data_IF_628890126282
#
_entry.id   IF_628890126282
#
_cell.length_a   1.000
_cell.length_b   1.000
_cell.length_c   1.000
_cell.angle_alpha   90.00
_cell.angle_beta   90.00
_cell.angle_gamma   90.00
#
_symmetry.space_group_name_H-M   'P 1'
#
loop_
_entity.id
_entity.type
_entity.pdbx_description
1 polymer ?
#
# COMPACT_ATOMS: atom_id res chain seq x y z
N UNK A 1 42.02 -49.57 -74.58
CA UNK A 1 40.75 -48.87 -75.55
C UNK A 1 39.38 -48.87 -74.11
N UNK A 2 39.02 -50.21 -74.34
CA UNK A 2 38.11 -50.26 -74.20
C UNK A 2 37.19 -50.14 -72.51
N UNK A 3 38.70 -50.51 -71.62
CA UNK A 3 38.37 -50.56 -70.33
C UNK A 3 38.30 -48.74 -70.11
N UNK A 4 38.99 -47.90 -71.06
CA UNK A 4 39.01 -46.94 -69.75
C UNK A 4 37.44 -46.25 -69.98
N UNK A 5 37.09 -46.21 -71.09
CA UNK A 5 35.68 -46.02 -71.69
C UNK A 5 34.54 -46.88 -70.80
N UNK A 6 34.76 -48.00 -70.01
CA UNK A 6 33.94 -48.31 -68.95
C UNK A 6 34.35 -47.55 -67.90
N UNK A 7 35.31 -47.11 -67.29
CA UNK A 7 35.94 -46.47 -66.30
C UNK A 7 35.22 -45.21 -66.30
N UNK A 8 35.32 -44.49 -67.34
CA UNK A 8 34.84 -43.33 -67.35
C UNK A 8 33.12 -43.04 -67.52
N UNK A 9 32.19 -44.14 -68.03
CA UNK A 9 30.81 -44.33 -67.99
C UNK A 9 30.25 -44.73 -66.66
N UNK A 10 31.45 -45.67 -65.63
CA UNK A 10 30.86 -46.14 -64.03
C UNK A 10 30.84 -44.61 -63.69
N UNK A 11 32.13 -43.97 -63.78
CA UNK A 11 32.75 -42.78 -62.52
C UNK A 11 31.09 -41.86 -63.13
N UNK A 12 30.64 -41.82 -64.14
CA UNK A 12 29.70 -40.50 -64.76
C UNK A 12 28.73 -41.42 -64.10
N UNK A 13 27.84 -42.18 -64.13
CA UNK A 13 26.51 -42.52 -63.56
C UNK A 13 26.97 -42.99 -62.02
N UNK A 14 28.11 -42.92 -61.69
CA UNK A 14 28.25 -42.78 -59.47
C UNK A 14 27.72 -41.63 -59.63
N UNK A 15 28.88 -40.30 -60.12
CA UNK A 15 28.38 -39.43 -60.03
C UNK A 15 26.80 -38.49 -60.06
N UNK A 16 26.65 -39.10 -61.26
CA UNK A 16 25.10 -38.90 -61.13
C UNK A 16 24.17 -39.59 -60.52
N UNK A 17 24.38 -40.37 -59.71
CA UNK A 17 23.82 -41.09 -58.25
C UNK A 17 24.26 -39.91 -57.29
N UNK A 18 25.50 -40.00 -56.89
CA UNK A 18 25.77 -38.59 -55.92
C UNK A 18 25.10 -37.98 -56.02
N UNK A 19 24.90 -37.15 -57.08
CA UNK A 19 24.15 -35.91 -57.07
C UNK A 19 22.61 -36.11 -56.90
N UNK A 20 22.05 -37.15 -57.27
CA UNK A 20 20.63 -37.07 -57.23
C UNK A 20 20.36 -37.53 -55.81
N UNK A 21 21.30 -38.32 -55.27
CA UNK A 21 21.26 -38.45 -53.79
C UNK A 21 21.13 -36.97 -52.98
N UNK A 22 22.12 -36.06 -53.41
CA UNK A 22 22.59 -35.09 -52.26
C UNK A 22 21.34 -33.85 -52.69
N UNK A 23 21.03 -34.05 -54.55
CA UNK A 23 19.46 -33.15 -54.28
C UNK A 23 18.32 -34.03 -53.26
N UNK A 24 18.16 -34.97 -53.57
CA UNK A 24 17.27 -35.72 -52.72
C UNK A 24 17.88 -35.27 -50.88
N UNK A 25 18.43 -35.60 -50.62
CA UNK A 25 18.90 -34.97 -49.36
C UNK A 25 18.77 -33.20 -49.04
N UNK A 26 19.26 -32.61 -49.76
CA UNK A 26 18.74 -30.99 -49.58
C UNK A 26 17.29 -31.00 -49.55
N UNK A 27 16.86 -31.06 -50.30
CA UNK A 27 15.11 -31.25 -50.25
C UNK A 27 14.44 -31.67 -49.23
N UNK A 28 14.70 -32.93 -48.65
CA UNK A 28 14.53 -33.39 -47.27
C UNK A 28 14.69 -32.83 -46.16
N UNK A 29 15.65 -32.05 -45.82
CA UNK A 29 16.25 -31.08 -44.91
C UNK A 29 15.71 -29.99 -45.04
N UNK A 30 15.97 -29.07 -46.29
CA UNK A 30 14.62 -28.03 -46.23
C UNK A 30 13.25 -28.02 -45.95
N UNK A 31 12.69 -29.35 -46.31
CA UNK A 31 11.11 -29.38 -45.89
C UNK A 31 11.43 -29.55 -44.21
N UNK A 32 12.27 -30.77 -44.09
CA UNK A 32 12.26 -30.85 -41.87
C UNK A 32 12.37 -29.53 -41.62
N UNK A 33 13.26 -28.58 -41.71
CA UNK A 33 13.68 -27.36 -41.45
C UNK A 33 12.30 -25.95 -41.45
N UNK A 34 11.29 -26.22 -42.51
CA UNK A 34 10.76 -25.67 -43.01
C UNK A 34 9.17 -26.04 -41.91
N UNK A 35 9.26 -27.39 -41.64
CA UNK A 35 8.66 -28.01 -41.06
C UNK A 35 8.27 -27.44 -39.52
N UNK A 36 9.99 -27.59 -39.13
CA UNK A 36 10.28 -27.53 -37.44
C UNK A 36 10.07 -25.73 -37.32
N UNK A 37 10.85 -24.84 -38.30
CA UNK A 37 10.08 -23.23 -38.47
C UNK A 37 8.88 -23.10 -38.05
N UNK A 38 8.03 -23.92 -38.57
CA UNK A 38 6.19 -23.98 -38.34
C UNK A 38 5.81 -24.37 -37.14
N UNK A 39 6.83 -25.25 -36.46
CA UNK A 39 6.16 -26.14 -35.53
C UNK A 39 6.59 -24.82 -34.33
N UNK A 40 7.93 -24.51 -34.00
CA UNK A 40 8.38 -23.23 -33.26
C UNK A 40 7.47 -22.03 -33.45
N UNK A 41 7.18 -21.62 -34.83
CA UNK A 41 5.88 -20.83 -34.85
C UNK A 41 5.01 -20.58 -34.27
N UNK A 42 4.08 -22.16 -34.21
CA UNK A 42 2.86 -22.11 -33.76
C UNK A 42 3.10 -22.43 -31.83
N UNK A 43 3.75 -22.84 -31.38
CA UNK A 43 4.37 -22.94 -30.21
C UNK A 43 4.64 -21.89 -29.55
N UNK A 44 5.08 -20.59 -29.86
CA UNK A 44 5.27 -19.50 -29.76
C UNK A 44 4.12 -18.64 -29.40
N UNK A 45 3.20 -18.69 -30.80
CA UNK A 45 1.61 -18.18 -30.64
C UNK A 45 1.31 -18.67 -29.73
N UNK A 46 0.92 -20.17 -29.26
CA UNK A 46 0.29 -20.44 -28.37
C UNK A 46 0.53 -19.83 -27.27
N UNK A 47 1.83 -20.14 -26.52
CA UNK A 47 2.66 -19.55 -25.63
C UNK A 47 2.50 -18.13 -25.35
N UNK A 48 2.14 -17.06 -26.40
CA UNK A 48 1.88 -15.95 -26.31
C UNK A 48 0.44 -15.42 -26.11
N UNK A 49 -0.14 -16.67 -26.38
CA UNK A 49 -1.87 -16.37 -26.25
C UNK A 49 -2.40 -17.06 -24.82
N UNK A 50 -1.26 -17.91 -24.19
CA UNK A 50 -1.36 -18.60 -23.35
C UNK A 50 -1.10 -16.89 -22.28
N UNK A 51 -0.21 -16.70 -22.08
CA UNK A 51 0.66 -15.46 -21.59
C UNK A 51 -0.38 -14.10 -21.35
N UNK A 52 -1.19 -14.23 -22.76
CA UNK A 52 -2.40 -13.03 -22.83
C UNK A 52 -3.44 -13.45 -21.80
N UNK A 53 -3.99 -14.63 -22.07
CA UNK A 53 -5.33 -15.06 -21.53
C UNK A 53 -5.17 -15.34 -19.89
N UNK A 54 -4.32 -15.31 -19.46
CA UNK A 54 -3.00 -15.12 -18.08
C UNK A 54 -3.14 -13.63 -17.61
N UNK A 55 -2.83 -12.56 -18.16
CA UNK A 55 -2.67 -11.32 -18.11
C UNK A 55 -4.16 -11.03 -17.29
N UNK A 56 -4.79 -11.14 -18.26
CA UNK A 56 -6.48 -10.46 -19.00
C UNK A 56 -7.24 -11.24 -17.55
N UNK A 57 -7.10 -12.26 -16.81
CA UNK A 57 -7.63 -12.93 -16.07
C UNK A 57 -6.77 -12.39 -14.45
N UNK A 58 -5.53 -12.22 -14.56
CA UNK A 58 -5.08 -12.03 -13.65
C UNK A 58 -5.55 -10.17 -13.36
N UNK A 59 -5.65 -9.21 -14.55
CA UNK A 59 -5.94 -8.47 -14.49
C UNK A 59 -7.77 -7.72 -14.07
N UNK A 60 -8.37 -8.78 -14.66
CA UNK A 60 -9.68 -8.89 -14.30
C UNK A 60 -9.86 -9.16 -12.86
N UNK A 61 -9.16 -10.20 -11.89
CA UNK A 61 -9.06 -10.45 -10.55
C UNK A 61 -8.81 -9.32 -9.79
N UNK A 62 -7.62 -8.34 -10.43
CA UNK A 62 -7.41 -7.29 -9.39
C UNK A 62 -8.33 -6.30 -9.20
N UNK A 63 -8.61 -5.95 -10.86
CA UNK A 63 -10.33 -4.85 -11.00
C UNK A 63 -11.66 -5.42 -9.82
N UNK A 64 -11.66 -6.56 -9.75
CA UNK A 64 -12.84 -7.20 -9.06
C UNK A 64 -12.47 -7.01 -7.56
N UNK A 65 -11.19 -7.40 -6.85
CA UNK A 65 -10.36 -6.82 -4.97
C UNK A 65 -10.47 -5.41 -5.36
N UNK A 66 -10.19 -4.30 -6.31
CA UNK A 66 -10.50 -3.13 -5.55
C UNK A 66 -11.78 -2.50 -5.57
N UNK A 67 -12.52 -2.95 -6.40
CA UNK A 67 -14.46 -3.01 -6.66
C UNK A 67 -14.34 -3.65 -4.97
N UNK A 68 -14.02 -4.60 -4.66
CA UNK A 68 -14.51 -5.06 -3.48
C UNK A 68 -14.34 -4.36 -2.23
N UNK A 69 -12.55 -3.88 -2.13
CA UNK A 69 -12.45 -2.87 -1.33
C UNK A 69 -12.96 -1.80 -0.68
N UNK A 70 -13.21 -1.17 -2.49
CA UNK A 70 -13.62 0.67 -2.49
C UNK A 70 -15.18 0.02 -2.06
N UNK A 71 -16.11 -1.39 -2.21
CA UNK A 71 -17.49 -0.68 -1.49
C UNK A 71 -17.37 -1.37 -0.02
N UNK A 72 -16.31 -2.44 0.76
CA UNK A 72 -16.43 -2.02 2.22
C UNK A 72 -15.88 -0.83 2.39
N UNK A 73 -14.84 -0.10 1.96
CA UNK A 73 -14.64 1.26 2.56
C UNK A 73 -16.05 1.99 2.56
N UNK A 74 -17.07 2.11 1.59
CA UNK A 74 -18.00 2.75 1.55
C UNK A 74 -19.09 2.55 2.93
N UNK A 75 -19.03 0.94 2.60
CA UNK A 75 -19.88 0.55 3.67
C UNK A 75 -19.52 1.15 5.30
N UNK A 76 -18.28 1.09 5.46
CA UNK A 76 -17.67 1.17 6.93
C UNK A 76 -18.09 3.56 6.59
N UNK A 77 -17.87 3.98 5.79
CA UNK A 77 -17.97 5.28 6.03
C UNK A 77 -19.42 5.89 6.42
N UNK A 78 -20.26 4.56 5.48
CA UNK A 78 -21.78 4.68 5.88
C UNK A 78 -22.23 4.39 7.81
N UNK A 79 -21.54 3.37 7.75
CA UNK A 79 -21.87 3.04 9.48
C UNK A 79 -21.04 3.93 10.26
N UNK A 80 -20.08 4.88 10.06
CA UNK A 80 -19.55 5.82 10.94
C UNK A 80 -20.25 7.12 10.71
N UNK A 81 -21.08 7.49 9.39
CA UNK A 81 -21.51 8.56 9.20
C UNK A 81 -23.17 8.20 10.57
N UNK A 82 -23.77 7.20 10.43
CA UNK A 82 -24.59 6.38 11.22
C UNK A 82 -24.14 6.68 12.49
N UNK A 83 -23.17 6.13 13.10
CA UNK A 83 -22.50 6.36 14.57
C UNK A 83 -22.29 8.10 14.46
N UNK A 84 -21.78 8.65 14.16
CA UNK A 84 -21.76 10.04 14.44
C UNK A 84 -23.31 10.86 14.34
N UNK A 85 -24.32 10.31 13.43
CA UNK A 85 -25.30 10.98 13.89
C UNK A 85 -25.81 10.58 15.03
N UNK A 86 -25.91 9.37 15.14
CA UNK A 86 -26.35 8.67 16.55
C UNK A 86 -25.95 9.92 17.94
N UNK A 87 -24.12 9.90 17.59
CA UNK A 87 -23.71 10.89 18.54
C UNK A 87 -24.17 12.16 18.93
N UNK A 88 -24.54 12.69 18.13
CA UNK A 88 -24.98 14.00 17.99
C UNK A 88 -26.57 14.06 18.26
N UNK A 89 -26.97 13.31 17.95
CA UNK A 89 -28.36 13.06 18.82
C UNK A 89 -28.49 12.85 20.01
N UNK A 90 -27.33 12.14 20.55
CA UNK A 90 -27.23 12.01 21.91
C UNK A 90 -27.09 12.99 22.90
N UNK A 91 -25.82 13.65 22.22
CA UNK A 91 -25.45 15.40 22.55
C UNK A 91 -26.68 16.12 22.67
N UNK A 92 -27.34 16.41 21.37
CA UNK A 92 -28.84 17.53 22.11
C UNK A 92 -29.63 17.02 23.14
N UNK A 93 -29.88 15.48 22.83
CA UNK A 93 -30.55 15.03 24.12
C UNK A 93 -30.49 15.20 25.57
N UNK A 94 -28.98 15.36 25.44
CA UNK A 94 -28.33 15.41 26.93
C UNK A 94 -28.16 16.82 27.04
N UNK A 95 -27.74 17.78 26.08
CA UNK A 95 -28.08 19.75 26.37
C UNK A 95 -29.45 20.09 26.25
N UNK A 96 -30.80 19.16 26.36
CA UNK A 96 -31.74 19.34 26.27
C UNK A 96 -32.54 19.17 27.64
N UNK A 97 -31.71 17.91 27.90
CA UNK A 97 -31.96 17.73 29.58
C UNK A 97 -31.32 18.65 30.62
N UNK A 98 -30.00 19.16 30.08
CA UNK A 98 -29.35 19.90 31.04
C UNK A 98 -29.94 21.16 30.92
N UNK A 99 -30.75 21.81 29.66
CA UNK A 99 -31.40 23.11 29.67
C UNK A 99 -32.39 23.09 30.90
N UNK A 100 -33.41 21.46 30.54
CA UNK A 100 -34.44 21.77 31.65
C UNK A 100 -34.20 21.54 33.14
N UNK A 101 -33.25 20.57 33.46
CA UNK A 101 -32.76 20.85 34.48
C UNK A 101 -32.17 22.29 35.39
N UNK A 102 -31.21 22.98 34.73
CA UNK A 102 -31.08 24.55 34.79
C UNK A 102 -32.57 25.19 35.00
N UNK A 103 -33.40 24.97 34.04
CA UNK A 103 -34.57 25.57 34.41
C UNK A 103 -35.57 25.53 35.40
N UNK A 104 -35.63 23.93 35.83
CA UNK A 104 -36.69 23.69 37.02
C UNK A 104 -36.00 24.36 38.14
N UNK A 105 -34.57 24.40 38.58
CA UNK A 105 -33.18 24.46 39.61
C UNK A 105 -33.53 25.84 39.91
N UNK A 106 -33.69 26.54 38.42
CA UNK A 106 -33.80 28.26 38.66
C UNK A 106 -35.37 28.78 39.31
N UNK A 107 -36.33 28.28 38.66
CA UNK A 107 -37.91 27.83 39.38
C UNK A 107 -37.47 27.71 40.40
N UNK A 108 -37.02 26.59 41.33
CA UNK A 108 -37.33 26.55 42.21
C UNK A 108 -36.03 27.22 43.52
N UNK A 109 -35.09 27.90 42.92
CA UNK A 109 -34.44 29.34 43.83
C UNK A 109 -35.00 29.92 43.47
N UNK A 110 -36.33 30.67 42.76
CA UNK A 110 -37.10 31.75 42.83
C UNK A 110 -37.92 31.48 43.49
N UNK A 111 -38.52 30.46 43.91
CA UNK A 111 -39.64 30.40 44.97
C UNK A 111 -38.99 30.37 45.95
N UNK A 112 -37.96 29.59 46.74
CA UNK A 112 -37.37 29.82 47.93
C UNK A 112 -36.77 31.52 48.26
N UNK A 113 -36.30 31.98 47.57
CA UNK A 113 -36.52 33.69 47.41
C UNK A 113 -37.49 33.92 47.86
N UNK A 114 -39.00 33.67 47.33
CA UNK A 114 -39.38 34.11 47.36
C UNK A 114 -40.39 34.27 48.74
N UNK A 115 -40.46 32.78 49.06
CA UNK A 115 -40.65 32.10 50.38
C UNK A 115 -39.87 33.38 51.41
N UNK A 116 -38.41 33.07 51.59
CA UNK A 116 -37.38 33.86 52.22
C UNK A 116 -38.05 35.71 52.24
N UNK A 117 -38.27 35.98 51.05
CA UNK A 117 -38.86 37.58 51.62
C UNK A 117 -40.47 37.57 52.27
N UNK A 118 -41.10 36.70 52.05
CA UNK A 118 -42.36 36.68 52.70
C UNK A 118 -42.13 36.23 53.89
N UNK A 119 -41.36 35.81 54.64
CA UNK A 119 -40.82 35.32 56.03
C UNK A 119 -40.05 36.42 56.66
N UNK A 120 -39.06 37.09 55.68
CA UNK A 120 -38.78 38.38 56.19
C UNK A 120 -39.69 39.82 56.58
N UNK A 121 -41.04 39.51 55.77
CA UNK A 121 -41.47 40.81 55.97
C UNK A 121 -42.52 40.13 57.85
N UNK A 122 -43.17 38.87 57.78
CA UNK A 122 -43.42 38.71 58.48
C UNK A 122 -42.26 39.15 59.85
N UNK A 123 -41.42 38.65 60.00
CA UNK A 123 -40.03 38.93 61.08
C UNK A 123 -40.47 40.31 61.18
N UNK A 124 -40.51 41.40 59.91
CA UNK A 124 -40.22 42.91 59.97
C UNK A 124 -41.41 43.06 60.70
N UNK A 125 -42.97 42.96 60.49
CA UNK A 125 -43.84 43.52 60.84
C UNK A 125 -43.63 43.30 62.61
N UNK A 126 -43.49 41.90 63.23
CA UNK A 126 -43.63 41.43 64.27
C UNK A 126 -42.24 41.52 65.29
N UNK A 127 -41.57 42.56 64.59
CA UNK A 127 -40.35 43.18 65.07
C UNK A 127 -40.54 44.71 66.04
N UNK A 128 -40.44 44.72 67.34
CA UNK A 128 -40.92 46.30 67.43
C UNK A 128 -40.46 47.08 67.73
N UNK A 129 -41.15 48.09 67.07
CA UNK A 129 -40.59 49.30 66.72
C UNK A 129 -39.14 49.79 67.29
N UNK A 130 -37.88 49.66 67.11
CA UNK A 130 -36.75 50.12 67.56
C UNK A 130 -36.52 52.01 67.56
N UNK A 131 -36.63 52.28 69.16
CA UNK A 131 -36.82 53.77 69.51
C UNK A 131 -35.55 53.92 68.12
N UNK A 132 -35.90 55.63 68.09
CA UNK A 132 -34.83 56.44 66.84
C UNK A 132 -34.07 56.34 67.28
N UNK A 133 -32.83 55.58 66.82
CA UNK A 133 -30.85 55.29 67.33
C UNK A 133 -30.62 56.65 66.16
N UNK A 134 -30.35 57.74 66.94
CA UNK A 134 -29.54 58.92 65.46
C UNK A 134 -28.24 57.98 65.37
N UNK A 135 -28.28 57.55 63.75
CA UNK A 135 -27.24 56.61 63.37
C UNK A 135 -26.38 57.97 63.05
N UNK A 136 -25.20 58.81 63.14
CA UNK A 136 -24.42 59.40 62.55
C UNK A 136 -24.05 58.73 61.37
N UNK A 137 -24.17 59.47 60.04
CA UNK A 137 -23.41 58.93 58.50
C UNK A 137 -22.33 59.13 58.81
N UNK A 138 -21.96 57.28 58.41
CA UNK A 138 -20.78 57.08 58.21
C UNK A 138 -20.53 56.97 56.57
N UNK A 139 -19.29 58.00 56.73
CA UNK A 139 -18.89 58.38 54.93
C UNK A 139 -17.84 56.56 54.81
N UNK A 140 -19.13 56.22 53.67
CA UNK A 140 -18.44 55.52 53.04
C UNK A 140 -17.32 55.87 51.76
N UNK A 141 -16.75 55.99 52.33
CA UNK A 141 -15.30 56.12 50.87
C UNK A 141 -15.40 55.27 49.92
N UNK A 142 -16.14 55.31 48.53
CA UNK A 142 -16.24 54.30 47.64
C UNK A 142 -14.58 54.18 46.84
N UNK A 143 -14.10 53.09 47.46
CA UNK A 143 -13.00 52.34 47.12
C UNK A 143 -13.10 52.29 45.50
N UNK A 144 -12.43 52.90 44.39
CA UNK A 144 -12.26 53.28 43.01
C UNK A 144 -12.14 50.97 43.06
N UNK A 145 -12.74 49.87 43.16
CA UNK A 145 -12.35 48.52 41.64
C UNK A 145 -11.83 48.81 40.61
N UNK A 146 -10.48 49.66 40.41
CA UNK A 146 -9.70 49.61 39.45
C UNK A 146 -8.96 48.22 39.41
N UNK A 147 -9.36 47.33 39.03
CA UNK A 147 -8.66 46.21 38.91
C UNK A 147 -10.00 45.32 37.97
N UNK A 148 -9.15 45.98 36.94
CA UNK A 148 -9.24 44.86 35.09
C UNK A 148 -8.36 43.78 35.03
N UNK A 149 -8.79 42.29 35.06
CA UNK A 149 -7.89 41.76 35.19
C UNK A 149 -7.98 41.56 33.43
N UNK A 150 -6.54 42.13 33.00
CA UNK A 150 -6.39 41.59 31.43
C UNK A 150 -6.59 39.86 31.02
N UNK A 151 -7.38 39.87 30.66
CA UNK A 151 -7.22 38.63 29.98
C UNK A 151 -6.39 38.47 28.80
N UNK A 152 -5.19 38.66 29.07
CA UNK A 152 -3.87 37.46 28.14
C UNK A 152 -4.90 37.16 27.20
N UNK A 153 -4.54 37.56 26.12
CA UNK A 153 -4.70 37.48 24.86
C UNK A 153 -3.24 36.03 24.68
N UNK A 154 -3.97 34.75 25.02
CA UNK A 154 -3.00 33.54 25.01
C UNK A 154 -3.30 33.53 23.33
N UNK A 155 -2.33 34.12 23.05
CA UNK A 155 -1.89 33.79 21.31
C UNK A 155 -1.95 32.35 21.46
N UNK A 156 -2.99 31.78 21.15
CA UNK A 156 -2.88 30.42 20.75
C UNK A 156 -2.03 30.26 18.95
N UNK A 157 -0.78 30.45 19.45
CA UNK A 157 0.15 30.13 17.73
C UNK A 157 -0.80 28.57 17.73
N UNK A 158 -1.80 28.53 17.05
CA UNK A 158 -1.87 27.52 15.90
C UNK A 158 -0.77 27.57 14.67
N UNK A 159 0.16 27.03 14.70
CA UNK A 159 1.18 26.23 14.20
C UNK A 159 0.46 25.60 13.02
N UNK A 160 -0.33 26.67 12.13
CA UNK A 160 -0.26 26.59 10.52
C UNK A 160 1.20 25.14 10.43
N UNK A 161 0.68 24.55 10.48
CA UNK A 161 1.69 23.25 9.75
C UNK A 161 1.29 23.26 8.76
N UNK A 162 1.80 24.08 7.78
CA UNK A 162 1.84 24.09 6.49
C UNK A 162 1.78 22.69 5.79
N UNK A 163 0.60 22.34 5.68
CA UNK A 163 0.94 21.16 4.70
C UNK A 163 1.03 21.39 3.19
N UNK A 164 1.95 21.00 3.11
CA UNK A 164 3.24 20.98 1.57
C UNK A 164 1.89 20.14 0.98
N UNK A 165 1.10 20.58 0.26
CA UNK A 165 -0.05 20.69 -0.47
C UNK A 165 1.09 20.13 -2.04
N UNK A 166 1.71 19.09 -2.23
CA UNK A 166 1.96 18.31 -3.15
C UNK A 166 1.20 18.58 -4.47
N UNK A 167 1.77 19.78 -4.98
CA UNK A 167 0.69 20.36 -6.22
C UNK A 167 0.87 18.65 -7.17
N UNK A 168 -0.15 18.56 -7.69
CA UNK A 168 -0.34 17.61 -8.81
C UNK A 168 0.34 18.15 -10.01
N UNK A 169 1.90 17.48 -10.33
CA UNK A 169 2.20 17.60 -11.45
C UNK A 169 1.36 17.93 -12.76
N UNK A 170 0.48 18.52 -12.93
CA UNK A 170 -0.15 19.26 -14.62
C UNK A 170 0.48 18.20 -15.67
N UNK A 171 -0.61 17.24 -15.75
CA UNK A 171 -0.93 16.45 -17.60
C UNK A 171 0.31 17.10 -18.35
N UNK A 172 1.28 16.14 -18.49
CA UNK A 172 1.63 16.60 -19.57
C UNK A 172 1.16 15.94 -21.21
N UNK A 173 0.62 16.85 -21.72
CA UNK A 173 -0.18 17.55 -22.77
C UNK A 173 0.72 17.36 -23.58
N UNK A 174 1.99 16.46 -23.81
CA UNK A 174 2.78 16.54 -24.98
C UNK A 174 2.44 15.32 -25.77
N UNK A 175 1.58 15.50 -27.05
CA UNK A 175 1.92 15.88 -28.35
C UNK A 175 2.86 14.73 -28.62
N UNK A 176 2.89 13.77 -28.57
CA UNK A 176 3.51 12.78 -28.79
C UNK A 176 3.08 12.05 -30.16
N UNK A 177 3.85 13.16 -31.46
CA UNK A 177 4.09 12.24 -33.00
C UNK A 177 3.97 11.24 -32.80
N UNK A 178 3.19 10.77 -33.21
CA UNK A 178 3.52 8.70 -33.96
C UNK A 178 4.86 8.64 -34.62
N UNK A 179 5.59 8.44 -33.68
CA UNK A 179 6.99 7.53 -34.53
C UNK A 179 6.68 6.54 -35.61
N UNK A 180 6.61 6.27 -36.86
CA UNK A 180 6.30 5.29 -37.69
C UNK A 180 7.77 5.01 -37.95
N UNK A 181 8.27 4.17 -36.84
CA UNK A 181 9.56 3.48 -36.83
C UNK A 181 9.43 2.26 -38.26
N UNK A 182 9.55 2.65 -38.73
CA UNK A 182 9.73 1.61 -40.40
C UNK A 182 10.41 0.77 -40.26
N UNK A 183 9.72 -0.56 -40.70
CA UNK A 183 10.30 -1.80 -41.08
C UNK A 183 11.47 -1.32 -41.96
N UNK A 184 12.61 -2.10 -41.38
CA UNK A 184 13.82 -2.51 -42.31
C UNK A 184 14.90 -2.49 -41.50
N UNK A 185 15.16 -3.91 -40.77
CA UNK A 185 16.68 -4.57 -41.12
C UNK A 185 16.52 -5.95 -41.18
N UNK A 186 16.76 -6.38 -42.24
CA UNK A 186 16.56 -7.65 -43.08
C UNK A 186 18.74 -7.34 -42.64
N UNK A 187 19.20 -8.65 -42.17
CA UNK A 187 20.92 -8.67 -42.13
C UNK A 187 21.01 -9.45 -41.49
N UNK A 188 21.31 -11.24 -41.07
CA UNK A 188 22.22 -12.04 -41.31
C UNK A 188 23.69 -11.66 -41.14
N UNK A 189 23.98 -12.12 -40.12
CA UNK A 189 25.35 -13.29 -40.03
C UNK A 189 25.07 -14.19 -39.30
N UNK A 190 25.52 -15.62 -39.15
CA UNK A 190 25.54 -16.58 -38.41
C UNK A 190 27.01 -17.11 -38.24
N UNK A 191 27.77 -17.08 -37.43
CA UNK A 191 28.72 -17.93 -37.00
C UNK A 191 29.27 -17.60 -35.43
N UNK A 192 29.51 -19.09 -34.76
CA UNK A 192 29.90 -19.00 -33.39
C UNK A 192 29.05 -20.26 -32.77
N UNK A 193 29.35 -21.80 -32.91
CA UNK A 193 30.35 -22.72 -32.83
C UNK A 193 30.83 -22.40 -31.56
N UNK A 194 30.65 -22.83 -30.05
CA UNK A 194 31.52 -23.64 -29.39
C UNK A 194 30.65 -24.38 -28.78
N UNK A 195 30.48 -25.91 -28.83
CA UNK A 195 30.44 -27.46 -27.86
C UNK A 195 29.45 -26.90 -26.80
N UNK A 196 28.51 -27.87 -26.03
CA UNK A 196 28.97 -29.12 -26.11
C UNK A 196 28.55 -29.58 -24.09
N UNK A 197 28.16 -30.69 -24.21
CA UNK A 197 28.01 -31.71 -22.65
C UNK A 197 27.56 -30.94 -21.27
N UNK A 198 26.42 -31.40 -21.04
CA UNK A 198 25.73 -32.06 -20.00
C UNK A 198 24.46 -32.32 -19.82
N UNK A 199 24.93 -33.90 -19.60
CA UNK A 199 24.03 -34.84 -20.00
C UNK A 199 23.39 -35.42 -18.44
N UNK A 200 21.87 -35.29 -18.50
CA UNK A 200 20.85 -35.75 -17.41
C UNK A 200 20.99 -36.72 -16.37
N UNK A 201 21.06 -36.24 -15.26
CA UNK A 201 21.08 -37.22 -14.08
C UNK A 201 19.92 -36.55 -13.09
N UNK A 202 19.29 -37.84 -13.08
CA UNK A 202 18.13 -38.38 -11.96
C UNK A 202 17.08 -38.28 -11.40
N UNK A 203 15.81 -38.38 -11.64
CA UNK A 203 15.01 -38.72 -11.00
C UNK A 203 14.78 -38.92 -9.09
N UNK A 204 14.05 -37.74 -8.90
CA UNK A 204 13.32 -38.75 -7.56
C UNK A 204 13.51 -38.30 -6.07
N UNK A 205 12.68 -37.45 -5.70
CA UNK A 205 11.68 -37.49 -4.44
C UNK A 205 10.42 -36.75 -4.45
N UNK A 206 9.76 -37.43 -4.64
CA UNK A 206 8.20 -36.76 -4.23
C UNK A 206 7.92 -36.76 -2.85
N UNK A 207 7.77 -35.36 -1.93
CA UNK A 207 7.06 -35.33 -1.00
C UNK A 207 6.04 -34.58 -1.08
N UNK A 208 5.22 -34.91 0.09
CA UNK A 208 3.69 -34.09 -0.09
C UNK A 208 3.66 -32.49 0.50
N UNK A 209 2.48 -32.11 -0.85
CA UNK A 209 2.46 -31.00 -0.66
C UNK A 209 1.60 -30.37 0.66
N UNK A 210 2.07 -29.67 1.32
CA UNK A 210 1.69 -28.91 2.34
C UNK A 210 1.29 -27.36 1.91
N UNK A 211 -0.18 -27.25 1.76
CA UNK A 211 -0.78 -26.26 1.42
C UNK A 211 0.08 -24.76 1.88
N UNK A 212 0.63 -24.11 0.52
CA UNK A 212 1.30 -22.88 0.55
C UNK A 212 0.23 -21.54 0.68
N UNK A 213 0.37 -21.05 1.88
CA UNK A 213 -0.34 -19.86 1.59
C UNK A 213 0.07 -19.02 0.34
N UNK A 214 -0.64 -17.75 0.23
CA UNK A 214 -0.01 -17.08 -0.85
C UNK A 214 1.29 -15.96 -0.56
N UNK A 215 2.58 -16.50 -0.59
CA UNK A 215 3.38 -15.74 -0.49
C UNK A 215 3.77 -14.50 -1.10
N UNK A 216 3.42 -13.30 -1.12
CA UNK A 216 3.87 -12.20 -1.18
C UNK A 216 4.71 -12.09 -2.52
N UNK A 217 4.27 -11.53 -3.66
CA UNK A 217 5.32 -11.50 -4.59
C UNK A 217 6.68 -10.20 -4.80
N UNK A 218 7.58 -10.41 -4.18
CA UNK A 218 8.55 -9.38 -3.80
C UNK A 218 8.62 -8.92 -4.91
N UNK A 219 8.50 -8.03 -5.38
CA UNK A 219 8.74 -7.12 -6.51
C UNK A 219 10.42 -6.67 -6.92
N UNK A 220 11.24 -7.19 -7.59
CA UNK A 220 12.50 -7.09 -8.09
C UNK A 220 12.85 -5.36 -8.14
N UNK A 221 12.75 -4.90 -7.05
CA UNK A 221 13.59 -3.99 -6.65
C UNK A 221 14.84 -4.38 -5.78
N UNK A 222 16.34 -4.49 -6.21
CA UNK A 222 17.15 -4.05 -5.63
C UNK A 222 18.45 -4.41 -6.50
N UNK A 223 18.92 -3.62 -7.68
CA UNK A 223 20.61 -3.33 -7.39
C UNK A 223 20.97 -1.71 -7.38
N UNK A 224 20.91 -1.90 -6.06
CA UNK A 224 21.75 -0.68 -5.36
C UNK A 224 22.47 -0.63 -4.32
N UNK A 225 23.16 -1.34 -3.84
CA UNK A 225 24.09 -2.38 -2.71
C UNK A 225 24.14 -1.21 -1.29
N UNK A 226 23.14 -0.15 -1.44
CA UNK A 226 22.59 0.49 -0.08
C UNK A 226 21.28 0.28 0.34
N UNK A 227 20.49 -0.31 -0.69
CA UNK A 227 18.61 -0.10 -0.31
C UNK A 227 18.32 -1.33 0.49
N UNK A 228 19.07 -2.23 0.67
CA UNK A 228 19.54 -3.72 1.31
C UNK A 228 19.20 -3.97 2.36
N UNK A 229 20.00 -2.83 3.34
CA UNK A 229 20.12 -2.39 5.05
C UNK A 229 18.77 -2.10 5.34
N UNK A 230 19.07 -1.19 4.52
CA UNK A 230 17.26 0.11 5.35
C UNK A 230 16.21 -1.04 5.12
N UNK A 231 15.71 -1.76 4.09
CA UNK A 231 14.93 -2.81 3.29
C UNK A 231 14.57 -3.66 4.64
N UNK A 232 16.00 -4.24 4.89
CA UNK A 232 16.08 -5.47 5.94
C UNK A 232 15.49 -4.70 7.60
N UNK A 233 16.27 -3.58 7.62
CA UNK A 233 15.61 -3.05 8.43
C UNK A 233 14.10 -2.86 9.12
N UNK A 234 13.47 -2.10 7.97
CA UNK A 234 11.67 -2.23 8.02
C UNK A 234 11.04 -3.45 7.96
N UNK A 235 11.67 -4.67 7.81
CA UNK A 235 10.90 -5.75 7.34
C UNK A 235 11.55 -6.17 8.72
N UNK A 236 12.38 -6.26 9.46
CA UNK A 236 12.80 -6.41 10.86
C UNK A 236 12.31 -5.96 12.01
N UNK A 237 11.88 -4.62 11.51
CA UNK A 237 10.80 -3.67 12.25
C UNK A 237 9.91 -4.32 12.52
N UNK A 238 8.90 -4.54 10.90
CA UNK A 238 7.94 -4.99 10.95
C UNK A 238 7.56 -6.47 11.84
N UNK A 239 8.27 -7.40 11.70
CA UNK A 239 8.35 -8.66 12.56
C UNK A 239 8.79 -8.81 13.91
N UNK A 240 9.58 -7.66 14.29
CA UNK A 240 9.19 -7.50 15.47
C UNK A 240 8.10 -7.06 16.58
N UNK A 241 7.10 -6.13 15.93
CA UNK A 241 6.25 -5.42 16.32
C UNK A 241 5.01 -6.72 16.34
N UNK A 242 5.49 -7.57 15.09
CA UNK A 242 4.38 -8.45 15.03
C UNK A 242 4.49 -9.49 16.27
N UNK A 243 5.62 -9.36 17.19
CA UNK A 243 5.59 -10.55 18.13
C UNK A 243 6.78 -11.98 17.99
N UNK A 244 7.67 -11.58 16.72
CA UNK A 244 7.95 -12.56 16.07
C UNK A 244 8.90 -12.59 16.48
N UNK A 245 9.97 -13.66 17.38
CA UNK A 245 10.97 -13.77 18.12
C UNK A 245 12.60 -13.29 17.32
N UNK A 246 13.62 -13.28 18.16
CA UNK A 246 14.63 -12.27 17.29
C UNK A 246 15.51 -13.36 16.51
N UNK A 247 15.43 -14.71 17.15
CA UNK A 247 16.29 -16.06 15.76
C UNK A 247 15.46 -16.21 15.09
N UNK A 248 13.97 -15.56 14.31
CA UNK A 248 13.43 -16.04 13.37
C UNK A 248 13.78 -14.78 12.33
N UNK A 249 13.54 -13.63 13.03
CA UNK A 249 13.76 -12.61 12.23
C UNK A 249 15.38 -12.65 11.71
N UNK A 250 16.34 -13.47 12.44
CA UNK A 250 17.65 -13.37 12.05
C UNK A 250 17.77 -14.68 10.93
N UNK A 251 17.04 -15.45 10.92
CA UNK A 251 17.45 -16.51 9.77
C UNK A 251 16.38 -16.26 8.56
N UNK A 252 15.37 -15.02 8.67
CA UNK A 252 14.95 -14.23 7.92
C UNK A 252 16.00 -13.54 6.60
N UNK A 253 16.62 -12.76 7.81
CA UNK A 253 17.28 -11.66 6.77
C UNK A 253 18.39 -12.38 6.14
N UNK A 254 19.14 -13.56 6.94
CA UNK A 254 20.38 -14.17 6.18
C UNK A 254 19.68 -15.02 4.96
N UNK A 255 18.49 -15.62 4.77
CA UNK A 255 17.67 -16.16 3.80
C UNK A 255 17.54 -15.14 2.60
N UNK A 256 16.97 -13.38 3.09
CA UNK A 256 16.32 -12.78 2.14
C UNK A 256 17.37 -11.93 2.05
N UNK A 257 18.55 -11.11 2.01
CA UNK A 257 19.09 -10.13 2.16
C UNK A 257 20.81 -10.43 2.67
N UNK A 258 21.42 -10.38 1.39
CA UNK A 258 23.32 -10.56 1.73
C UNK A 258 23.54 -9.39 2.74
N UNK A 259 23.06 -9.73 3.85
CA UNK A 259 24.27 -8.82 5.06
C UNK A 259 24.94 -8.90 5.96
N UNK A 260 26.20 -8.33 5.71
CA UNK A 260 27.51 -8.61 6.30
C UNK A 260 27.19 -8.59 7.62
N UNK A 261 26.12 -7.56 8.27
CA UNK A 261 25.86 -6.82 9.92
C UNK A 261 24.98 -7.04 10.18
N UNK A 262 23.56 -8.24 9.72
CA UNK A 262 22.70 -8.63 10.19
C UNK A 262 22.07 -8.54 12.00
N UNK A 263 23.11 -8.41 12.41
CA UNK A 263 22.83 -8.80 14.26
C UNK A 263 23.01 -7.60 14.71
N UNK A 264 23.58 -6.54 13.84
CA UNK A 264 23.43 -5.25 14.36
C UNK A 264 22.34 -4.73 13.97
N UNK A 265 21.75 -4.66 13.24
CA UNK A 265 20.44 -4.64 12.77
C UNK A 265 19.44 -4.54 13.94
N UNK A 266 19.38 -6.05 14.15
CA UNK A 266 18.32 -6.86 14.73
C UNK A 266 18.79 -6.26 16.50
N UNK A 267 19.79 -6.12 16.78
CA UNK A 267 20.01 -5.33 18.51
C UNK A 267 19.90 -3.91 18.12
N UNK A 268 19.60 -2.84 17.08
CA UNK A 268 18.59 -1.30 17.39
C UNK A 268 17.37 -1.63 17.37
N UNK A 269 17.09 -2.91 16.48
CA UNK A 269 15.30 -2.86 16.20
C UNK A 269 14.64 -3.46 17.51
N UNK A 270 15.23 -4.36 18.32
CA UNK A 270 14.65 -4.71 19.60
C UNK A 270 14.79 -4.07 20.00
N UNK A 271 16.10 -3.58 20.36
CA UNK A 271 16.15 -2.63 21.92
C UNK A 271 15.26 -1.22 21.40
N UNK A 272 15.01 -0.83 20.50
CA UNK A 272 13.55 -0.19 20.25
C UNK A 272 12.17 -0.41 19.80
N UNK A 273 11.84 -1.26 20.05
CA UNK A 273 10.94 -2.26 20.13
C UNK A 273 10.27 -2.76 21.77
N UNK A 274 11.39 -3.45 22.47
CA UNK A 274 11.52 -3.65 23.70
C UNK A 274 11.76 -2.65 25.29
N UNK A 275 11.55 -1.36 24.81
CA UNK A 275 12.26 -0.17 25.49
C UNK A 275 11.02 0.89 25.70
#
# INVERSE_FOLDING_TARGET
ERSAVEIESSARAEADSVTRDAKRQAEEDRNSAHADAQRTRREADAAAQETREKAESDAAGHVAQVQEATADMRSRADTVQSDLGGLVDELRATLDSVVESVRTNAGSLEAELQEIKTGLSDVREAAPEPPPVEIAEPEFELGTLEDDPAIEDTDVVVEEEEAEAAEPLTAHDEDAEPVETAADQTGEDPAGDESLDEAPKTAGQAAPAKSAEPEPESEDLHRGSGDGAEGARLIALNMALNGTPRDETSRYLEENFDLDDHETILDEVYARVGG
#
